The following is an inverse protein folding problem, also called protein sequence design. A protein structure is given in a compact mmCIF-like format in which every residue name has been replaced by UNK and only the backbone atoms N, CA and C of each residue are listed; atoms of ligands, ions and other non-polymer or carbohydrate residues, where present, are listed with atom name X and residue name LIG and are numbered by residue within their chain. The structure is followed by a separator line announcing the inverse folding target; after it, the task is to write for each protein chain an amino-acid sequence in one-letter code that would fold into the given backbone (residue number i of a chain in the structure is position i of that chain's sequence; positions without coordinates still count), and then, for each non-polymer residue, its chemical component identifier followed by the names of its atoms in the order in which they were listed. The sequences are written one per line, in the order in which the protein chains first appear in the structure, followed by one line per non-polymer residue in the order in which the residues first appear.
data_IF_113761282832
#
_entry.id   IF_113761282832
#
_cell.length_a   1.000
_cell.length_b   1.000
_cell.length_c   1.000
_cell.angle_alpha   90.00
_cell.angle_beta   90.00
_cell.angle_gamma   90.00
#
_symmetry.space_group_name_H-M   'P 1'
#
loop_
_entity.id
_entity.type
_entity.pdbx_description
1 polymer ?
#
# COMPACT_ATOMS: atom_id res chain seq x y z
N UNK A 1 -15.96 -6.96 14.74
CA UNK A 1 -14.58 -7.10 14.06
C UNK A 1 -14.22 -5.54 13.37
N UNK A 2 -12.71 -5.54 13.08
CA UNK A 2 -12.49 -3.78 12.61
C UNK A 2 -12.18 -4.07 11.37
N UNK A 3 -12.67 -3.30 10.27
CA UNK A 3 -13.12 -2.61 9.44
C UNK A 3 -11.17 -1.95 8.76
N UNK A 4 -10.69 -2.12 8.24
CA UNK A 4 -9.01 -1.36 7.97
C UNK A 4 -9.36 -0.86 6.12
N UNK A 5 -9.17 0.42 5.70
CA UNK A 5 -9.38 1.03 4.61
C UNK A 5 -8.03 1.48 4.39
N UNK A 6 -7.57 1.40 3.22
CA UNK A 6 -6.31 2.17 2.83
C UNK A 6 -6.81 3.10 1.39
N UNK A 7 -6.83 4.39 1.31
CA UNK A 7 -7.50 5.35 0.24
C UNK A 7 -6.10 5.77 -0.28
N UNK A 8 -5.95 5.21 -1.25
CA UNK A 8 -4.66 5.53 -2.07
C UNK A 8 -5.49 6.42 -3.46
N UNK A 9 -3.66 7.01 -3.92
CA UNK A 9 -4.59 7.57 -5.15
C UNK A 9 -5.19 6.28 -6.80
N UNK A 10 -5.05 5.61 -6.66
CA UNK A 10 -5.49 4.44 -7.76
C UNK A 10 -6.73 3.81 -7.05
N UNK A 11 -6.88 3.07 -6.02
CA UNK A 11 -7.63 2.03 -5.48
C UNK A 11 -7.53 2.43 -4.11
N UNK A 12 -9.07 2.45 -3.45
CA UNK A 12 -9.42 1.92 -1.88
C UNK A 12 -9.62 0.85 -2.24
N UNK A 13 -8.91 0.31 -1.01
CA UNK A 13 -8.65 -0.82 -0.19
C UNK A 13 -9.31 -1.01 1.07
N UNK A 14 -10.04 -2.30 1.01
CA UNK A 14 -10.79 -2.36 2.39
C UNK A 14 -10.60 -3.77 2.86
N UNK A 15 -10.15 -3.88 4.08
CA UNK A 15 -10.03 -5.22 4.63
C UNK A 15 -10.72 -5.21 6.19
N UNK A 16 -11.21 -6.63 6.44
CA UNK A 16 -12.39 -6.92 7.32
C UNK A 16 -11.68 -8.11 8.18
N UNK A 17 -11.35 -7.74 9.36
CA UNK A 17 -10.89 -8.31 10.43
C UNK A 17 -11.80 -9.19 11.38
N UNK A 18 -12.01 -10.42 11.80
CA UNK A 18 -12.34 -10.59 12.85
C UNK A 18 -11.26 -11.40 14.10
N UNK A 19 -10.86 -10.55 14.83
CA UNK A 19 -9.86 -10.51 15.61
C UNK A 19 -8.81 -10.22 15.01
N UNK A 20 -7.84 -11.44 15.24
CA UNK A 20 -6.42 -11.35 13.96
C UNK A 20 -6.68 -11.78 12.57
N UNK A 21 -7.83 -12.06 12.21
CA UNK A 21 -7.91 -13.18 10.91
C UNK A 21 -8.19 -11.89 10.32
N UNK A 22 -7.62 -11.75 8.79
CA UNK A 22 -8.62 -10.99 7.80
C UNK A 22 -9.34 -11.94 7.06
N UNK A 23 -10.53 -12.04 6.77
CA UNK A 23 -11.32 -12.90 6.64
C UNK A 23 -12.23 -12.16 5.03
N UNK A 24 -12.28 -10.62 5.24
CA UNK A 24 -12.01 -10.39 3.37
C UNK A 24 -11.54 -9.38 2.68
N UNK A 25 -11.63 -8.76 1.52
CA UNK A 25 -10.55 -7.95 1.36
C UNK A 25 -11.16 -7.28 -0.38
N UNK A 26 -11.45 -6.64 -0.28
CA UNK A 26 -12.45 -5.36 -1.29
C UNK A 26 -11.53 -4.31 -1.54
N UNK A 27 -11.66 -4.19 -3.35
CA UNK A 27 -11.21 -3.08 -3.89
C UNK A 27 -12.37 -2.38 -4.58
N UNK A 28 -12.24 -0.93 -4.80
CA UNK A 28 -12.80 0.07 -5.42
C UNK A 28 -11.48 0.99 -6.21
N UNK A 29 -11.91 1.35 -7.46
CA UNK A 29 -11.15 2.47 -7.77
C UNK A 29 -11.43 3.78 -7.26
N UNK A 30 -9.77 4.61 -6.79
CA UNK A 30 -10.37 5.64 -6.75
C UNK A 30 -11.16 7.20 -7.62
N UNK A 31 -10.28 6.58 -9.27
CA UNK A 31 -10.39 8.01 -9.91
C UNK A 31 -11.93 8.07 -10.45
N UNK A 32 -12.55 7.67 -9.71
CA UNK A 32 -14.17 8.75 -9.54
C UNK A 32 -14.54 9.39 -8.90
N UNK A 33 -15.14 10.65 -8.53
CA UNK A 33 -15.51 10.98 -7.31
C UNK A 33 -16.74 10.89 -7.20
N UNK A 34 -16.84 10.02 -5.97
CA UNK A 34 -17.98 9.61 -5.53
C UNK A 34 -18.81 10.09 -4.18
N UNK A 35 -20.01 10.44 -4.17
CA UNK A 35 -20.90 11.10 -3.30
C UNK A 35 -21.14 9.84 -1.69
N UNK A 36 -20.86 10.65 -0.68
CA UNK A 36 -21.28 9.69 0.54
C UNK A 36 -22.65 8.40 0.71
N UNK A 37 -23.35 8.21 -0.40
CA UNK A 37 -24.41 7.29 -0.39
C UNK A 37 -23.96 6.24 -1.35
N UNK A 38 -23.23 6.54 -2.25
CA UNK A 38 -22.37 5.67 -3.50
C UNK A 38 -21.58 5.17 -2.71
N UNK A 39 -20.49 5.73 -1.83
CA UNK A 39 -19.61 4.72 -0.98
C UNK A 39 -20.47 3.69 -0.04
N UNK A 40 -21.57 4.78 0.67
CA UNK A 40 -22.13 3.81 1.43
C UNK A 40 -22.60 2.54 1.28
N UNK A 41 -23.74 2.40 0.04
CA UNK A 41 -24.11 1.51 -0.58
C UNK A 41 -22.82 0.12 -0.94
N UNK A 42 -21.73 0.90 -1.67
CA UNK A 42 -20.96 -0.46 -2.28
C UNK A 42 -20.41 -0.98 -0.85
N UNK A 43 -20.02 -0.09 0.84
CA UNK A 43 -19.39 -0.98 1.93
C UNK A 43 -20.48 -1.85 2.07
N UNK A 44 -21.80 -1.07 2.02
CA UNK A 44 -22.70 -2.18 2.53
C UNK A 44 -22.76 -3.40 1.66
N UNK A 45 -23.24 -3.60 0.09
CA UNK A 45 -23.12 -4.74 -0.69
C UNK A 45 -21.54 -5.56 -0.48
N UNK A 46 -20.60 -4.93 -0.16
CA UNK A 46 -19.44 -5.56 -0.14
C UNK A 46 -19.42 -6.56 1.53
N UNK A 47 -19.79 -5.79 2.51
CA UNK A 47 -20.50 -6.51 4.00
C UNK A 47 -21.51 -7.68 3.50
N UNK A 48 -22.17 -7.12 3.08
CA UNK A 48 -23.29 -8.16 2.73
C UNK A 48 -22.72 -9.90 1.89
N UNK A 49 -21.73 -9.30 0.77
CA UNK A 49 -21.37 -10.72 0.00
C UNK A 49 -20.52 -11.22 1.07
N UNK A 50 -19.72 -10.93 2.66
CA UNK A 50 -19.06 -11.77 2.73
C UNK A 50 -20.00 -12.17 4.68
N UNK A 51 -21.53 -11.71 4.48
CA UNK A 51 -22.58 -12.21 5.44
C UNK A 51 -21.84 -11.26 6.79
N UNK A 52 -21.67 -10.12 6.30
CA UNK A 52 -21.05 -9.46 7.62
C UNK A 52 -22.07 -8.09 8.40
N UNK A 53 -22.59 -8.57 9.38
CA UNK A 53 -23.45 -7.64 9.76
C UNK A 53 -22.90 -6.13 9.95
N UNK A 54 -23.77 -4.62 9.66
CA UNK A 54 -23.49 -3.38 10.45
C UNK A 54 -22.82 -3.46 12.01
N UNK A 55 -23.41 -4.09 12.37
CA UNK A 55 -23.68 -4.26 14.24
C UNK A 55 -22.33 -5.25 14.66
N UNK A 56 -21.65 -5.90 14.02
CA UNK A 56 -20.38 -6.77 14.31
C UNK A 56 -19.14 -6.07 14.16
N UNK A 57 -19.12 -4.35 13.30
CA UNK A 57 -18.48 -3.92 12.53
C UNK A 57 -18.18 -2.51 14.50
N UNK A 58 -16.62 -3.34 15.45
CA UNK A 58 -16.87 -2.31 16.17
C UNK A 58 -15.92 -0.88 15.99
N UNK A 59 -14.88 -0.96 15.21
CA UNK A 59 -14.32 -0.06 14.83
C UNK A 59 -13.73 0.23 13.18
N UNK A 60 -13.35 1.31 12.58
CA UNK A 60 -12.69 1.24 11.61
C UNK A 60 -11.68 2.56 10.73
N UNK A 61 -10.63 2.06 10.81
CA UNK A 61 -9.29 2.65 10.48
C UNK A 61 -9.17 2.54 9.38
N UNK A 62 -8.79 4.47 9.24
CA UNK A 62 -7.92 4.38 7.40
C UNK A 62 -6.68 5.13 7.54
N UNK A 63 -5.94 4.88 6.58
CA UNK A 63 -5.12 5.45 5.95
C UNK A 63 -5.48 6.02 4.84
N UNK A 64 -5.42 7.20 4.47
CA UNK A 64 -5.32 8.27 3.51
C UNK A 64 -4.38 9.32 2.54
N UNK A 65 -4.19 9.06 1.52
CA UNK A 65 -3.39 9.93 0.92
C UNK A 65 -3.77 10.93 -0.39
N UNK A 66 -5.57 10.56 0.08
CA UNK A 66 -6.69 11.29 -0.81
C UNK A 66 -7.47 12.15 -0.51
N UNK A 67 -7.18 13.28 0.21
CA UNK A 67 -7.52 14.69 1.22
C UNK A 67 -9.37 14.45 0.86
N UNK A 68 -9.31 14.78 -0.87
CA UNK A 68 -10.47 15.33 -1.74
C UNK A 68 -11.46 14.03 -1.27
N UNK A 69 -11.30 12.69 -0.95
CA UNK A 69 -12.58 11.86 -0.44
C UNK A 69 -12.75 11.77 0.94
N UNK A 70 -11.99 12.32 1.87
CA UNK A 70 -11.68 12.05 3.16
C UNK A 70 -13.27 12.52 3.62
N UNK A 71 -13.46 13.49 3.56
CA UNK A 71 -15.17 14.26 3.94
C UNK A 71 -16.37 13.13 3.54
N UNK A 72 -16.36 13.00 2.08
CA UNK A 72 -17.45 12.01 1.44
C UNK A 72 -17.67 10.66 2.10
N UNK A 73 -16.43 10.04 2.56
CA UNK A 73 -15.58 8.76 2.82
C UNK A 73 -16.53 8.80 4.75
N UNK A 74 -15.90 9.96 5.29
CA UNK A 74 -16.05 10.12 6.42
C UNK A 74 -17.97 9.80 6.91
N UNK A 75 -18.48 10.51 5.97
CA UNK A 75 -19.94 10.81 5.90
C UNK A 75 -20.74 9.44 5.91
N UNK A 76 -20.26 8.57 4.66
CA UNK A 76 -20.66 7.15 4.24
C UNK A 76 -20.65 6.35 5.66
N UNK A 77 -19.16 6.44 5.68
CA UNK A 77 -19.03 5.48 7.74
C UNK A 77 -20.41 5.99 8.39
N UNK A 78 -20.34 7.17 8.96
CA UNK A 78 -21.25 7.77 9.95
C UNK A 78 -22.41 7.68 9.52
N UNK A 79 -22.75 7.59 8.26
CA UNK A 79 -24.65 7.13 7.81
C UNK A 79 -24.82 5.98 7.99
N UNK A 80 -24.22 5.39 7.36
CA UNK A 80 -24.34 3.86 6.72
C UNK A 80 -23.93 2.61 7.82
N UNK A 81 -22.53 2.69 8.57
CA UNK A 81 -21.92 1.79 9.79
C UNK A 81 -22.10 2.03 11.30
N UNK A 82 -22.61 3.51 11.33
CA UNK A 82 -22.51 4.08 12.23
C UNK A 82 -21.81 4.53 13.45
N UNK A 83 -20.36 4.57 12.94
CA UNK A 83 -19.19 4.26 13.37
C UNK A 83 -18.45 6.45 13.06
N UNK A 84 -17.23 6.19 13.79
CA UNK A 84 -16.52 7.16 13.50
C UNK A 84 -14.98 6.78 13.03
N UNK A 85 -14.31 7.17 11.77
CA UNK A 85 -13.77 6.10 11.71
C UNK A 85 -12.50 7.12 12.18
N UNK A 86 -11.42 6.24 12.59
CA UNK A 86 -9.76 6.61 13.39
C UNK A 86 -8.70 6.93 11.85
N UNK A 87 -8.99 8.02 11.62
CA UNK A 87 -7.56 8.51 10.31
C UNK A 87 -6.09 8.46 11.00
N UNK A 88 -5.32 7.55 10.56
CA UNK A 88 -3.45 8.12 10.24
C UNK A 88 -3.27 9.02 10.40
N UNK A 89 -2.62 9.48 11.53
CA UNK A 89 -2.21 10.84 11.41
C UNK A 89 -1.70 11.26 13.34
N UNK A 90 -1.59 12.82 12.88
CA UNK A 90 -1.22 13.25 14.55
C UNK A 90 -2.03 12.56 15.55
N UNK A 91 -1.56 12.41 16.95
CA UNK A 91 -2.20 11.87 17.70
C UNK A 91 -2.53 9.72 17.83
N UNK A 92 -2.02 9.72 16.03
CA UNK A 92 -2.65 8.49 15.93
C UNK A 92 -0.88 7.62 16.25
N UNK A 93 -0.83 6.75 17.54
CA UNK A 93 0.22 5.78 17.87
C UNK A 93 0.97 4.72 16.90
N UNK A 94 1.52 5.02 16.11
CA UNK A 94 1.97 4.16 14.46
C UNK A 94 2.76 3.48 15.36
N UNK A 95 3.82 3.89 16.24
CA UNK A 95 4.87 3.16 17.11
C UNK A 95 6.21 3.02 15.70
N UNK A 96 6.01 3.68 15.22
CA UNK A 96 7.00 4.13 14.55
C UNK A 96 7.58 5.69 14.74
N UNK A 97 8.84 5.72 14.78
CA UNK A 97 9.52 7.12 15.28
C UNK A 97 10.24 7.85 13.45
N UNK A 98 9.25 8.82 13.47
CA UNK A 98 9.53 9.14 12.15
C UNK A 98 10.89 10.51 11.97
N UNK A 99 11.82 9.55 11.44
CA UNK A 99 13.20 10.68 11.43
C UNK A 99 13.88 11.05 10.23
N UNK A 100 12.84 12.04 9.48
CA UNK A 100 12.82 12.55 7.95
C UNK A 100 12.75 13.91 8.36
N UNK A 101 13.67 14.87 7.64
CA UNK A 101 13.39 16.26 7.07
C UNK A 101 12.27 16.97 8.01
N UNK A 102 11.12 16.57 7.74
CA UNK A 102 9.67 17.03 7.45
C UNK A 102 8.79 16.00 7.66
N UNK A 103 8.82 15.40 9.24
CA UNK A 103 8.01 14.52 9.48
C UNK A 103 6.43 14.26 9.07
N UNK A 104 5.82 15.62 8.86
CA UNK A 104 4.64 15.70 8.12
C UNK A 104 4.03 15.72 6.94
N UNK A 105 5.58 15.51 5.98
CA UNK A 105 5.15 15.02 4.20
C UNK A 105 5.02 13.77 3.86
N UNK A 106 5.26 13.25 5.25
CA UNK A 106 4.94 11.83 4.99
C UNK A 106 3.77 11.07 4.64
N UNK A 107 3.48 10.58 3.68
CA UNK A 107 2.39 9.83 3.28
C UNK A 107 1.87 8.79 4.65
N UNK A 108 0.72 8.39 4.62
CA UNK A 108 0.04 8.02 5.75
C UNK A 108 0.22 6.28 5.27
N UNK A 109 -0.12 5.86 3.83
CA UNK A 109 0.50 4.51 3.34
C UNK A 109 1.59 3.65 3.72
N UNK A 110 2.68 4.52 3.82
CA UNK A 110 4.29 4.60 3.94
C UNK A 110 4.25 4.70 5.28
N UNK A 111 3.82 5.28 6.24
CA UNK A 111 3.68 4.86 7.78
C UNK A 111 3.24 3.88 7.69
N UNK A 112 2.18 3.56 7.11
CA UNK A 112 1.11 2.56 7.86
C UNK A 112 2.35 0.70 7.29
N UNK A 113 2.65 0.85 5.90
CA UNK A 113 3.43 -0.12 5.50
C UNK A 113 4.61 -0.46 5.92
N UNK A 114 5.55 0.55 6.66
CA UNK A 114 6.30 0.74 8.07
C UNK A 114 5.99 -0.43 8.79
N UNK A 115 5.55 0.08 9.54
CA UNK A 115 4.64 -0.49 10.77
C UNK A 115 4.56 -2.00 10.65
N UNK A 116 3.92 -2.17 9.75
CA UNK A 116 3.22 -3.27 8.69
C UNK A 116 4.42 -4.64 8.67
N UNK A 117 5.54 -4.07 7.92
CA UNK A 117 6.56 -4.48 7.82
C UNK A 117 7.45 -4.42 9.28
N UNK A 118 7.89 -3.46 10.08
CA UNK A 118 8.51 -3.76 11.32
C UNK A 118 7.74 -4.72 12.44
N UNK A 119 7.26 -4.16 12.71
CA UNK A 119 6.11 -5.33 13.80
C UNK A 119 5.95 -6.28 13.19
N UNK A 120 5.79 -6.92 12.24
CA UNK A 120 5.32 -8.39 11.43
C UNK A 120 6.72 -9.38 11.48
N UNK A 121 7.89 -8.48 10.80
CA UNK A 121 8.88 -9.42 10.61
C UNK A 121 10.39 -8.63 10.77
N UNK A 122 9.79 -7.98 11.83
CA UNK A 122 11.35 -7.32 12.48
C UNK A 122 11.96 -6.03 11.76
N UNK A 123 13.11 -5.44 12.21
CA UNK A 123 13.75 -4.50 11.68
C UNK A 123 15.31 -4.70 12.00
N UNK A 124 16.21 -3.85 11.43
CA UNK A 124 16.30 -3.26 10.50
C UNK A 124 15.45 -3.67 9.05
N UNK A 125 14.98 -3.23 8.29
CA UNK A 125 14.03 -3.59 7.26
C UNK A 125 14.01 -2.80 6.24
N UNK A 126 14.08 -3.25 4.80
CA UNK A 126 13.53 -2.15 3.43
C UNK A 126 12.21 -2.31 2.81
N UNK A 127 11.60 -1.53 3.12
CA UNK A 127 10.08 -1.91 2.76
C UNK A 127 9.57 -1.21 1.37
N UNK A 128 8.98 -2.08 0.20
CA UNK A 128 8.97 -1.57 -0.94
C UNK A 128 7.21 -1.65 -1.13
N UNK A 129 6.76 -0.48 -1.62
CA UNK A 129 5.63 -0.62 -2.15
C UNK A 129 5.69 -0.74 -3.76
N UNK A 130 5.25 -1.71 -4.12
CA UNK A 130 5.02 -1.40 -6.11
C UNK A 130 3.38 -0.86 -6.26
N UNK A 131 3.09 0.09 -5.82
CA UNK A 131 1.88 1.36 -5.79
C UNK A 131 1.66 2.26 -7.00
N UNK A 132 0.69 2.99 -7.03
CA UNK A 132 1.01 4.57 -8.25
C UNK A 132 2.37 4.98 -8.45
N UNK A 133 3.08 5.20 -7.26
CA UNK A 133 4.63 4.94 -6.97
C UNK A 133 5.31 4.04 -6.73
N UNK A 134 6.26 3.56 -6.96
CA UNK A 134 7.64 2.67 -6.03
C UNK A 134 8.24 3.36 -5.28
N UNK A 135 8.23 2.87 -3.50
CA UNK A 135 8.52 3.27 -2.74
C UNK A 135 9.24 2.35 -2.14
N UNK A 136 10.45 3.03 -1.49
CA UNK A 136 11.41 2.29 -1.27
C UNK A 136 11.99 3.18 0.06
N UNK A 137 11.51 2.40 1.21
CA UNK A 137 11.54 2.96 2.84
C UNK A 137 11.98 1.76 4.07
N UNK A 138 13.23 2.94 4.14
CA UNK A 138 14.09 2.37 5.37
C UNK A 138 13.34 2.51 6.91
N UNK A 139 13.67 1.63 7.57
CA UNK A 139 12.96 1.44 9.18
C UNK A 139 14.46 0.91 9.69
N UNK A 140 14.96 0.94 10.56
CA UNK A 140 15.99 1.07 11.53
C UNK A 140 15.44 -0.08 12.49
N UNK A 141 16.58 -0.76 13.31
CA UNK A 141 16.12 -1.63 14.37
C UNK A 141 15.41 -1.46 15.70
N UNK A 142 15.33 -0.13 15.88
CA UNK A 142 14.64 0.82 16.84
C UNK A 142 13.60 1.31 16.41
N UNK A 143 12.81 0.60 14.90
CA UNK A 143 11.78 1.11 14.30
C UNK A 143 11.38 2.26 14.43
N UNK A 144 12.63 3.41 13.59
CA UNK A 144 12.69 4.76 12.91
C UNK A 144 12.72 4.71 11.88
N UNK A 145 11.54 5.24 10.72
CA UNK A 145 11.55 5.72 9.90
C UNK A 145 12.80 6.77 9.50
N UNK A 146 13.51 6.50 8.71
CA UNK A 146 14.83 7.32 8.33
C UNK A 146 14.96 8.21 6.71
N UNK A 147 13.56 7.86 6.15
CA UNK A 147 13.74 7.99 4.31
C UNK A 147 14.08 6.66 3.66
N UNK A 148 14.36 6.89 2.31
CA UNK A 148 13.86 5.62 1.68
C UNK A 148 14.04 7.00 -0.04
N UNK A 149 13.60 5.80 -0.92
CA UNK A 149 13.59 6.69 -2.56
C UNK A 149 12.13 6.18 -3.11
N UNK A 150 12.09 7.17 -3.79
CA UNK A 150 10.92 6.97 -4.53
C UNK A 150 11.11 7.22 -6.07
N UNK A 151 10.33 6.11 -6.28
CA UNK A 151 10.45 5.90 -8.41
C UNK A 151 8.61 5.95 -9.14
N UNK A 152 8.55 6.32 -10.17
CA UNK A 152 7.14 6.27 -11.22
C UNK A 152 6.81 4.85 -10.83
N UNK A 153 5.27 4.54 -10.27
CA UNK A 153 5.16 3.05 -10.11
C UNK A 153 5.08 2.01 -11.82
N UNK A 154 5.38 1.10 -11.82
CA UNK A 154 4.87 0.43 -13.14
C UNK A 154 3.88 0.92 -14.06
N UNK A 155 2.53 0.55 -13.41
CA UNK A 155 1.25 1.49 -14.22
C UNK A 155 1.16 2.66 -15.04
N UNK A 156 2.04 4.20 -13.97
CA UNK A 156 2.17 4.94 -14.59
C UNK A 156 3.19 4.98 -15.87
N UNK A 157 4.64 4.17 -15.84
CA UNK A 157 5.17 3.85 -16.66
C UNK A 157 5.16 3.45 -17.56
N UNK A 158 4.25 2.81 -17.54
CA UNK A 158 3.67 1.52 -19.17
C UNK A 158 2.87 3.24 -19.37
N UNK A 159 1.40 3.40 -18.62
CA UNK A 159 0.68 4.27 -18.89
C UNK A 159 1.41 6.15 -20.35
N UNK A 160 2.30 6.14 -19.34
CA UNK A 160 3.15 7.26 -19.99
C UNK A 160 3.78 6.48 -21.60
N UNK A 161 4.26 5.60 -21.33
CA UNK A 161 4.97 4.95 -22.61
C UNK A 161 3.66 4.90 -24.39
N UNK A 162 2.60 4.42 -23.86
CA UNK A 162 1.38 4.73 -24.34
C UNK A 162 0.92 5.70 -24.87
N UNK A 163 0.94 6.70 -23.56
CA UNK A 163 0.29 8.11 -24.09
C UNK A 163 0.94 9.00 -24.77
N UNK A 164 2.66 8.98 -24.78
CA UNK A 164 3.20 9.82 -25.01
C UNK A 164 3.93 9.51 -26.48
N UNK A 165 3.30 8.29 -26.95
CA UNK A 165 4.28 7.96 -28.32
C UNK A 165 3.32 7.27 -28.30
N UNK A 166 3.28 8.07 -30.12
CA UNK A 166 1.90 8.27 -31.00
C UNK A 166 1.59 6.79 -31.67
N UNK A 167 2.73 5.86 -31.73
CA UNK A 167 2.70 4.64 -32.14
C UNK A 167 2.35 3.43 -31.46
N UNK A 168 2.76 3.59 -30.45
CA UNK A 168 3.42 2.26 -29.26
C UNK A 168 1.66 2.78 -28.65
N UNK A 169 0.97 1.62 -28.21
CA UNK A 169 0.03 0.84 -28.13
C UNK A 169 -0.25 0.47 -26.25
N UNK A 170 -1.61 0.72 -25.99
CA UNK A 170 -1.60 0.19 -24.94
C UNK A 170 -1.27 -1.34 -24.07
N UNK A 171 -0.73 -1.22 -23.69
CA UNK A 171 0.09 -2.92 -23.58
C UNK A 171 -0.57 -3.09 -21.56
N UNK A 172 -0.90 -4.91 -21.89
CA UNK A 172 -1.09 -5.23 -20.20
C UNK A 172 0.73 -5.54 -19.82
N UNK A 173 0.61 -5.70 -18.33
CA UNK A 173 2.20 -5.49 -18.17
C UNK A 173 1.95 -6.98 -17.72
N UNK A 174 2.95 -7.76 -18.26
CA UNK A 174 3.06 -8.96 -18.24
C UNK A 174 4.37 -9.66 -18.66
N UNK A 175 5.44 -10.15 -17.67
CA UNK A 175 6.60 -10.67 -18.48
C UNK A 175 7.03 -11.33 -19.77
N UNK A 176 7.55 -11.01 -20.53
CA UNK A 176 7.71 -11.72 -21.49
C UNK A 176 8.87 -12.93 -21.70
N UNK A 177 9.09 -13.82 -22.42
CA UNK A 177 9.90 -15.20 -21.97
C UNK A 177 11.25 -14.73 -22.27
N UNK A 178 11.06 -13.44 -23.19
CA UNK A 178 12.68 -13.25 -23.48
C UNK A 178 12.53 -11.68 -23.57
N UNK A 179 14.09 -11.16 -23.24
CA UNK A 179 14.28 -9.58 -23.27
C UNK A 179 14.43 -9.20 -25.11
N UNK A 180 14.81 -9.68 -25.72
CA UNK A 180 14.93 -9.55 -27.42
C UNK A 180 13.24 -10.00 -27.51
N UNK A 181 13.07 -9.35 -27.63
CA UNK A 181 11.17 -9.12 -28.89
C UNK A 181 11.59 -9.02 -30.19
N UNK A 182 10.62 -9.63 -30.40
CA UNK A 182 10.28 -9.47 -32.18
C UNK A 182 8.74 -8.60 -32.90
N UNK A 183 7.97 -7.94 -32.02
CA UNK A 183 6.77 -7.09 -32.02
C UNK A 183 7.07 -6.13 -30.82
N UNK A 184 6.36 -5.23 -31.46
CA UNK A 184 6.28 -4.03 -30.71
C UNK A 184 5.88 -4.54 -29.26
N UNK A 185 4.56 -4.65 -29.16
CA UNK A 185 3.58 -5.37 -27.47
C UNK A 185 4.74 -5.77 -26.62
N UNK A 186 5.13 -6.89 -27.16
CA UNK A 186 6.32 -7.82 -26.59
C UNK A 186 7.54 -6.96 -26.21
N UNK A 187 8.34 -5.93 -26.97
CA UNK A 187 9.46 -5.44 -26.86
C UNK A 187 8.46 -4.14 -25.91
N UNK A 188 7.77 -3.82 -25.78
CA UNK A 188 7.28 -2.84 -24.52
C UNK A 188 7.60 -3.40 -23.50
N UNK A 189 6.76 -4.73 -22.97
CA UNK A 189 6.63 -5.38 -22.13
C UNK A 189 7.96 -5.86 -21.33
N UNK A 190 8.97 -5.85 -22.27
CA UNK A 190 9.90 -6.92 -21.99
C UNK A 190 11.05 -5.04 -21.45
N UNK A 191 10.67 -4.12 -21.89
CA UNK A 191 11.45 -3.21 -21.25
C UNK A 191 10.82 -2.92 -20.18
N UNK A 192 9.62 -2.52 -19.98
CA UNK A 192 8.97 -2.00 -18.62
C UNK A 192 9.14 -3.29 -17.16
N UNK A 193 9.27 -4.45 -17.70
CA UNK A 193 9.28 -5.96 -16.28
C UNK A 193 10.72 -6.18 -16.14
N UNK A 194 11.50 -6.13 -17.39
CA UNK A 194 12.92 -6.55 -16.94
C UNK A 194 13.86 -4.86 -16.32
N UNK A 195 13.01 -3.99 -17.30
CA UNK A 195 13.64 -2.66 -16.66
C UNK A 195 13.49 -1.93 -14.71
N UNK A 196 12.07 -2.65 -14.55
CA UNK A 196 11.40 -2.35 -13.21
C UNK A 196 12.57 -3.41 -12.35
N UNK A 197 12.76 -4.42 -12.72
CA UNK A 197 13.41 -5.71 -11.93
C UNK A 197 15.14 -5.08 -11.80
N UNK A 198 15.55 -4.62 -12.77
CA UNK A 198 16.70 -4.17 -12.62
C UNK A 198 16.69 -2.96 -12.41
N UNK A 199 15.65 -2.29 -11.90
CA UNK A 199 16.16 -0.68 -11.18
C UNK A 199 15.60 -1.19 -9.59
N UNK A 200 14.84 -1.99 -9.32
CA UNK A 200 14.20 -3.06 -7.91
C UNK A 200 15.84 -3.25 -7.56
N UNK A 201 16.16 -4.33 -8.09
CA UNK A 201 17.28 -4.73 -7.50
C UNK A 201 18.85 -3.59 -7.39
N UNK A 202 18.80 -2.31 -8.44
CA UNK A 202 19.75 -1.73 -8.20
C UNK A 202 20.00 -0.84 -6.82
N UNK A 203 18.42 -0.57 -6.82
CA UNK A 203 18.36 0.28 -5.58
C UNK A 203 18.30 -0.03 -4.21
N UNK A 204 17.89 -1.84 -4.14
CA UNK A 204 17.82 -2.54 -3.11
C UNK A 204 19.36 -2.73 -2.75
N UNK A 205 20.15 -2.43 -3.32
CA UNK A 205 22.02 -2.78 -3.47
C UNK A 205 22.35 -1.77 -2.71
N UNK A 206 22.32 -0.71 -3.35
CA UNK A 206 22.52 0.65 -2.95
C UNK A 206 22.09 1.45 -1.65
N UNK A 207 20.81 1.27 -1.52
CA UNK A 207 20.26 1.62 -0.21
C UNK A 207 21.07 0.30 0.84
N UNK A 208 21.45 -0.72 0.48
CA UNK A 208 22.07 -1.63 1.56
C UNK A 208 23.25 -1.22 2.08
N UNK A 209 24.15 -0.64 0.63
CA UNK A 209 25.50 -0.49 0.58
C UNK A 209 25.03 1.06 1.42
N UNK A 210 24.61 1.61 1.65
CA UNK A 210 24.47 2.90 2.18
C UNK A 210 24.06 2.91 3.48
N UNK A 211 23.04 1.98 3.97
CA UNK A 211 22.66 1.79 5.72
C UNK A 211 23.69 1.32 6.33
N UNK A 212 24.81 0.00 5.33
CA UNK A 212 25.98 -0.49 5.73
C UNK A 212 25.49 -1.87 7.09
N UNK A 213 24.07 -2.27 6.81
CA UNK A 213 23.46 -3.42 7.80
C UNK A 213 23.03 -4.01 6.62
N UNK A 214 22.88 -5.50 7.01
CA UNK A 214 21.87 -6.17 6.32
C UNK A 214 20.33 -5.98 6.73
N UNK A 215 19.60 -5.28 5.80
CA UNK A 215 18.33 -5.30 5.63
C UNK A 215 17.59 -6.52 5.05
N UNK A 216 16.44 -6.39 6.03
CA UNK A 216 15.57 -7.83 5.46
C UNK A 216 14.57 -6.85 4.64
N UNK A 217 14.57 -7.20 3.12
CA UNK A 217 13.79 -6.50 2.27
C UNK A 217 12.09 -7.07 2.21
N UNK A 218 11.05 -6.51 2.51
CA UNK A 218 9.51 -7.00 2.78
C UNK A 218 9.46 -5.93 1.05
N UNK A 219 8.22 -6.58 0.11
CA UNK A 219 7.66 -5.65 -0.54
C UNK A 219 6.08 -6.28 -0.25
N UNK A 220 5.29 -5.14 -0.94
CA UNK A 220 3.69 -5.05 -1.12
C UNK A 220 3.28 -4.55 -2.44
N UNK A 221 2.10 -4.07 -2.62
CA UNK A 221 1.70 -3.79 -4.08
C UNK A 221 1.18 -4.74 -4.96
N UNK A 222 0.29 -4.50 -5.53
CA UNK A 222 -0.75 -4.91 -6.24
C UNK A 222 -0.27 -5.22 -8.01
N UNK A 223 1.24 -5.01 -8.35
CA UNK A 223 2.06 -5.09 -9.43
C UNK A 223 3.59 -5.90 -8.66
N UNK A 224 3.73 -5.92 -7.30
CA UNK A 224 4.97 -6.45 -6.69
C UNK A 224 5.39 -8.04 -7.06
N UNK A 225 4.13 -8.61 -7.35
CA UNK A 225 4.50 -10.16 -7.35
C UNK A 225 4.97 -9.94 -8.72
N UNK A 226 5.20 -9.59 -9.99
CA UNK A 226 5.50 -9.67 -11.01
C UNK A 226 6.97 -9.51 -10.62
N UNK A 227 7.83 -8.47 -9.88
CA UNK A 227 8.85 -8.29 -9.80
C UNK A 227 10.04 -9.21 -8.31
N UNK A 228 8.65 -9.62 -7.45
CA UNK A 228 9.34 -10.36 -6.48
C UNK A 228 9.68 -11.88 -6.49
N UNK A 229 8.82 -12.34 -7.74
CA UNK A 229 9.00 -13.30 -8.09
C UNK A 229 10.41 -13.78 -9.26
N UNK A 230 10.86 -12.66 -9.57
CA UNK A 230 11.90 -12.54 -10.91
C UNK A 230 13.25 -12.09 -10.33
N UNK A 231 13.55 -11.79 -8.11
CA UNK A 231 14.88 -11.41 -8.20
C UNK A 231 14.72 -12.18 -6.37
N UNK A 232 16.15 -12.36 -6.31
CA UNK A 232 16.36 -13.07 -4.80
C UNK A 232 16.78 -11.43 -3.90
N UNK A 233 16.81 -10.37 -3.94
CA UNK A 233 16.79 -9.38 -3.16
C UNK A 233 15.89 -8.76 -2.86
N UNK A 234 15.03 -9.70 -3.24
CA UNK A 234 13.67 -9.26 -2.03
C UNK A 234 12.88 -10.57 -1.17
N UNK A 235 13.07 -10.89 0.01
CA UNK A 235 13.11 -11.61 0.81
C UNK A 235 11.62 -12.11 0.85
N UNK A 236 11.01 -10.94 1.13
CA UNK A 236 8.96 -11.81 1.57
C UNK A 236 7.75 -10.57 0.72
N UNK A 237 7.15 -11.19 -0.13
CA UNK A 237 6.16 -10.38 -0.98
C UNK A 237 5.14 -10.81 0.25
N UNK A 238 4.52 -10.02 0.18
CA UNK A 238 3.16 -10.00 1.39
C UNK A 238 2.08 -8.74 0.91
N UNK A 239 1.47 -9.33 0.23
CA UNK A 239 0.10 -8.73 -0.39
C UNK A 239 -0.69 -7.85 0.43
N UNK A 240 -1.18 -8.18 2.10
CA UNK A 240 -1.56 -7.82 3.20
C UNK A 240 -0.74 -6.94 4.07
N UNK A 241 0.56 -6.62 3.76
CA UNK A 241 1.12 -5.80 4.13
C UNK A 241 0.23 -4.25 4.98
N UNK A 242 -0.19 -3.73 4.39
CA UNK A 242 -1.19 -2.64 4.03
C UNK A 242 -1.94 -2.68 5.37
N UNK A 243 -3.34 -4.16 5.09
CA UNK A 243 -4.22 -4.12 6.21
C UNK A 243 -3.40 -4.43 7.60
N UNK A 244 -1.92 -5.49 7.63
CA UNK A 244 -1.36 -5.88 8.74
C UNK A 244 -1.03 -4.50 9.33
N UNK A 245 -0.27 -3.61 8.93
CA UNK A 245 0.02 -1.88 9.74
C UNK A 245 -1.32 -1.77 9.75
N UNK A 246 -2.20 -1.72 9.27
CA UNK A 246 -3.37 -0.68 9.70
C UNK A 246 -4.02 -1.30 11.19
N UNK A 247 -4.50 -2.85 11.37
CA UNK A 247 -4.33 -3.31 12.32
C UNK A 247 -3.53 -3.35 13.42
N UNK A 248 -2.30 -3.75 13.41
CA UNK A 248 -1.05 -3.50 13.98
C UNK A 248 -1.59 -1.68 14.98
N UNK A 249 -1.36 -0.36 14.41
CA UNK A 249 -1.38 0.36 15.08
C UNK A 249 -3.06 0.83 15.80
N UNK A 250 -4.62 0.23 14.80
CA UNK A 250 -5.15 0.40 15.37
C UNK A 250 -5.00 -0.25 16.92
N UNK A 251 -4.62 -1.59 17.06
CA UNK A 251 -3.97 -2.07 18.74
C UNK A 251 -3.48 -1.49 19.43
N UNK A 252 -2.35 -0.84 19.00
CA UNK A 252 -1.37 0.05 19.48
C UNK A 252 -2.18 1.24 20.25
N UNK A 253 -3.27 1.61 19.32
CA UNK A 253 -4.15 3.19 19.60
C UNK A 253 -4.90 2.76 20.76
N UNK A 254 -5.73 1.46 20.74
CA UNK A 254 -6.98 1.19 21.86
C UNK A 254 -6.28 1.03 23.12
N UNK A 255 -5.27 0.02 22.61
CA UNK A 255 -4.17 -0.48 24.03
C UNK A 255 -3.95 1.21 25.51
N UNK A 256 -3.69 2.11 25.00
CA UNK A 256 -3.27 3.24 25.08
C UNK A 256 -4.66 4.48 25.79
N UNK A 257 -6.31 3.64 25.16
CA UNK A 257 -7.46 4.46 25.73
C UNK A 257 -7.71 3.95 26.72
N UNK A 258 -6.93 2.74 27.90
CA UNK A 258 -8.00 1.87 28.74
C UNK A 258 -6.45 2.18 29.21
N UNK A 259 -5.88 3.35 29.85
CA UNK A 259 -4.64 3.32 30.86
C UNK A 259 -4.76 4.76 31.00
#
# INVERSE_FOLDING_TARGET
MLVAIDIGNTNITMGVYDRDQLIGNYRLTTKFQRTSDEYGFMLLSFLNASSIEVEQIEDIIISSVVPKINYSFTNCIKKYLHKNPIFIGPGVKTGIDIRIDNPSTLGADRLVDAAGAFYTYGGPCLVIDFGTATTYDVVTAKGEFIGGATAPGIGISTNALSSQAAKLPEIEIQKPNKIIAKNTIKSMQAGIVFGYIGQTEYIIRTIKEEYGENLKVISTGGLGRIIASETDEIDIYDVDLTFKGLKIIYDKTKKNIYI
#
